data_IF_998453370847
#
_entry.id   IF_998453370847
#
_cell.length_a   1.000
_cell.length_b   1.000
_cell.length_c   1.000
_cell.angle_alpha   90.00
_cell.angle_beta   90.00
_cell.angle_gamma   90.00
#
_symmetry.space_group_name_H-M   'P 1'
#
loop_
_entity.id
_entity.type
_entity.pdbx_description
1 polymer ?
#
# COMPACT_ATOMS: atom_id res chain seq x y z
N UNK A 1 33.77 15.28 -17.26
CA UNK A 1 32.37 15.14 -17.22
C UNK A 1 31.30 14.84 -18.11
N UNK A 2 31.60 15.42 -19.18
CA UNK A 2 30.27 15.36 -19.98
C UNK A 2 30.25 14.44 -20.76
N UNK A 3 31.23 13.35 -20.96
CA UNK A 3 30.83 11.98 -21.44
C UNK A 3 30.51 11.23 -20.37
N UNK A 4 29.86 11.42 -18.87
CA UNK A 4 29.84 10.04 -17.75
C UNK A 4 28.62 10.13 -17.81
N UNK A 5 27.77 12.15 -18.50
CA UNK A 5 26.58 12.09 -18.19
C UNK A 5 25.60 11.75 -19.25
N UNK A 6 26.54 11.29 -20.29
CA UNK A 6 25.38 10.76 -21.13
C UNK A 6 25.02 9.11 -21.40
N UNK A 7 26.20 8.10 -21.11
CA UNK A 7 26.11 7.02 -20.76
C UNK A 7 25.17 6.64 -19.60
N UNK A 8 24.82 7.43 -18.39
CA UNK A 8 23.85 7.06 -17.89
C UNK A 8 22.19 7.64 -18.09
N UNK A 9 22.22 8.45 -19.23
CA UNK A 9 21.25 9.11 -19.90
C UNK A 9 20.63 7.87 -20.91
N UNK A 10 21.25 6.96 -21.61
CA UNK A 10 21.05 5.64 -22.21
C UNK A 10 20.94 4.69 -21.87
N UNK A 11 21.29 4.14 -20.56
CA UNK A 11 21.09 3.21 -19.25
C UNK A 11 20.17 3.24 -18.83
N UNK A 12 18.95 4.34 -18.89
CA UNK A 12 18.06 4.69 -17.62
C UNK A 12 16.67 4.15 -19.04
N UNK A 13 16.94 4.24 -19.99
CA UNK A 13 15.88 3.86 -21.15
C UNK A 13 15.04 2.12 -21.03
N UNK A 14 16.23 1.51 -20.61
CA UNK A 14 15.90 -0.22 -20.71
C UNK A 14 14.62 -0.56 -19.68
N UNK A 15 14.83 0.19 -18.63
CA UNK A 15 13.94 -0.27 -17.33
C UNK A 15 12.30 0.17 -17.67
N UNK A 16 11.65 0.61 -18.18
CA UNK A 16 10.15 0.84 -18.42
C UNK A 16 9.70 -0.57 -18.03
N UNK A 17 9.00 -0.29 -16.99
CA UNK A 17 8.09 -1.81 -16.66
C UNK A 17 7.21 -1.55 -17.23
N UNK A 18 6.96 -2.37 -18.42
CA UNK A 18 5.86 -2.92 -18.94
C UNK A 18 5.05 -1.56 -19.71
N UNK A 19 5.58 -1.50 -21.34
CA UNK A 19 4.83 -0.73 -22.17
C UNK A 19 3.68 -1.80 -22.25
N UNK A 20 2.44 -1.11 -21.79
CA UNK A 20 0.83 -1.71 -22.66
C UNK A 20 0.75 -1.62 -23.87
N UNK A 21 0.60 -2.69 -24.22
CA UNK A 21 0.41 -2.87 -25.49
C UNK A 21 -0.88 -2.23 -26.14
N UNK A 22 -0.59 -1.02 -27.07
CA UNK A 22 -1.93 -0.43 -27.69
C UNK A 22 -2.43 -1.55 -28.16
N UNK A 23 -3.81 -1.27 -27.90
CA UNK A 23 -4.77 -2.31 -29.17
C UNK A 23 -4.48 -4.06 -28.19
N UNK A 24 -4.92 -4.49 -27.03
CA UNK A 24 -5.12 -5.39 -26.25
C UNK A 24 -6.94 -5.02 -26.96
N UNK A 25 -7.73 -6.23 -27.67
CA UNK A 25 -8.92 -5.70 -27.50
C UNK A 25 -9.65 -6.53 -26.57
N UNK A 26 -10.54 -5.96 -26.19
CA UNK A 26 -11.33 -6.33 -25.01
C UNK A 26 -11.88 -7.73 -25.00
N UNK A 27 -11.48 -8.36 -24.04
CA UNK A 27 -12.09 -10.24 -24.25
C UNK A 27 -13.55 -10.36 -24.73
N UNK A 28 -13.88 -10.69 -25.94
CA UNK A 28 -15.17 -10.50 -26.54
C UNK A 28 -15.37 -11.79 -26.21
N UNK A 29 -16.82 -11.57 -24.91
CA UNK A 29 -17.24 -12.47 -24.96
C UNK A 29 -18.17 -13.44 -25.51
N UNK A 30 -18.18 -14.21 -26.46
CA UNK A 30 -19.28 -14.82 -27.50
C UNK A 30 -20.54 -15.28 -26.85
N UNK A 31 -21.52 -15.23 -27.27
CA UNK A 31 -22.99 -15.13 -27.08
C UNK A 31 -23.62 -16.41 -26.74
N UNK A 32 -23.08 -17.78 -27.55
CA UNK A 32 -22.40 -19.08 -26.59
C UNK A 32 -21.83 -18.92 -25.15
N UNK A 33 -20.64 -18.32 -24.94
CA UNK A 33 -19.95 -18.02 -23.56
C UNK A 33 -20.99 -17.50 -22.75
N UNK A 34 -21.66 -16.64 -23.18
CA UNK A 34 -23.05 -16.06 -22.48
C UNK A 34 -23.87 -16.84 -21.97
N UNK A 35 -24.41 -17.20 -23.02
CA UNK A 35 -25.60 -18.53 -22.65
C UNK A 35 -25.19 -19.85 -21.80
N UNK A 36 -23.66 -19.98 -22.17
CA UNK A 36 -22.70 -21.29 -20.70
C UNK A 36 -23.09 -20.82 -19.26
N UNK A 37 -23.08 -19.79 -19.28
CA UNK A 37 -23.26 -18.98 -17.30
C UNK A 37 -24.79 -19.13 -17.48
N UNK A 38 -25.03 -20.12 -16.28
CA UNK A 38 -26.53 -20.04 -16.14
C UNK A 38 -26.51 -19.38 -15.27
N UNK A 39 -27.62 -18.64 -14.97
CA UNK A 39 -28.22 -17.40 -14.27
C UNK A 39 -27.84 -17.90 -12.72
N UNK A 40 -27.90 -19.54 -12.39
CA UNK A 40 -27.88 -19.65 -11.27
C UNK A 40 -26.36 -19.77 -11.14
N UNK A 41 -25.35 -20.18 -11.69
CA UNK A 41 -24.08 -19.72 -12.01
C UNK A 41 -23.70 -18.74 -11.36
N UNK A 42 -24.59 -17.47 -12.49
CA UNK A 42 -23.61 -16.15 -12.43
C UNK A 42 -23.88 -15.58 -10.76
N UNK A 43 -25.49 -15.94 -10.34
CA UNK A 43 -25.75 -15.73 -8.64
C UNK A 43 -24.83 -16.11 -7.63
N UNK A 44 -24.66 -17.75 -7.75
CA UNK A 44 -23.25 -18.22 -7.29
C UNK A 44 -22.01 -17.24 -7.08
N UNK A 45 -21.56 -16.63 -8.08
CA UNK A 45 -20.25 -15.97 -8.00
C UNK A 45 -20.53 -14.47 -7.74
N UNK A 46 -21.91 -13.96 -7.83
CA UNK A 46 -21.81 -12.61 -6.92
C UNK A 46 -22.39 -12.60 -5.98
N UNK A 47 -22.62 -13.85 -5.05
CA UNK A 47 -22.64 -14.17 -3.71
C UNK A 47 -21.04 -14.57 -2.71
N UNK A 48 -20.74 -15.09 -4.18
CA UNK A 48 -19.33 -15.84 -3.61
C UNK A 48 -18.55 -14.05 -3.41
N UNK A 49 -19.03 -13.28 -4.34
CA UNK A 49 -17.91 -11.97 -4.42
C UNK A 49 -18.42 -10.98 -3.24
N UNK A 50 -19.56 -11.13 -3.44
CA UNK A 50 -20.28 -10.18 -1.92
C UNK A 50 -19.76 -10.22 -0.66
N UNK A 51 -19.22 -11.91 -0.48
CA UNK A 51 -18.94 -12.60 0.90
C UNK A 51 -17.53 -12.23 0.62
N UNK A 52 -16.54 -11.90 -0.20
CA UNK A 52 -15.10 -11.79 -0.55
C UNK A 52 -15.06 -10.39 -0.12
N UNK A 53 -15.76 -9.63 -0.46
CA UNK A 53 -15.95 -7.99 -0.35
C UNK A 53 -16.32 -7.66 1.21
N UNK A 54 -16.77 -8.66 1.64
CA UNK A 54 -17.00 -8.21 3.05
C UNK A 54 -15.90 -8.03 4.00
N UNK A 55 -15.01 -9.14 3.57
CA UNK A 55 -13.75 -9.93 4.65
C UNK A 55 -12.97 -8.62 4.38
N UNK A 56 -12.87 -8.53 2.85
CA UNK A 56 -11.96 -7.02 2.49
C UNK A 56 -12.21 -6.11 2.98
N UNK A 57 -13.18 -5.29 3.17
CA UNK A 57 -13.62 -4.15 3.92
C UNK A 57 -13.22 -4.29 5.51
N UNK A 58 -13.54 -5.67 6.05
CA UNK A 58 -12.85 -5.73 7.31
C UNK A 58 -11.47 -5.68 7.16
N UNK A 59 -10.94 -6.20 6.38
CA UNK A 59 -9.09 -6.08 6.70
C UNK A 59 -8.85 -4.91 6.26
N UNK A 60 -9.61 -3.80 5.63
CA UNK A 60 -9.16 -2.59 5.32
C UNK A 60 -9.50 -1.28 6.50
N UNK A 61 -10.51 -1.58 7.11
CA UNK A 61 -10.72 -0.98 7.96
C UNK A 61 -9.68 -1.29 9.62
N UNK A 62 -9.40 -2.73 9.72
CA UNK A 62 -8.19 -3.27 10.64
C UNK A 62 -6.98 -2.33 10.20
N UNK A 63 -6.52 -2.47 9.07
CA UNK A 63 -5.23 -1.49 8.66
C UNK A 63 -5.01 -0.26 8.91
N UNK A 64 -6.39 0.42 7.94
CA UNK A 64 -6.55 2.03 8.69
C UNK A 64 -6.36 2.08 9.73
N UNK A 65 -7.05 1.23 10.70
CA UNK A 65 -6.90 1.90 11.88
C UNK A 65 -5.26 1.66 12.42
N UNK A 66 -4.69 0.90 12.03
CA UNK A 66 -3.32 0.30 12.35
C UNK A 66 -2.59 1.53 11.89
N UNK A 67 -2.68 1.73 10.59
CA UNK A 67 -2.05 3.15 9.37
C UNK A 67 -2.30 4.02 10.31
N UNK A 68 -3.23 4.20 10.84
CA UNK A 68 -3.43 5.94 11.54
C UNK A 68 -2.73 5.88 13.07
N UNK A 69 -2.73 4.72 13.94
CA UNK A 69 -2.01 4.58 14.79
C UNK A 69 -0.20 4.94 14.77
N UNK A 70 0.03 4.22 13.76
CA UNK A 70 1.54 4.95 13.07
C UNK A 70 1.76 6.19 12.36
N UNK A 71 0.78 6.93 11.99
CA UNK A 71 1.24 7.97 11.66
C UNK A 71 2.05 8.67 12.37
N UNK A 72 3.30 9.23 11.44
CA UNK A 72 4.12 10.09 11.47
C UNK A 72 5.14 8.86 11.86
N UNK A 73 4.98 7.61 12.34
CA UNK A 73 6.44 6.88 12.34
C UNK A 73 7.00 6.28 11.25
N UNK A 74 8.19 7.44 10.85
CA UNK A 74 8.91 6.16 9.66
C UNK A 74 9.36 5.27 9.78
N UNK A 75 8.87 4.07 8.99
CA UNK A 75 10.26 3.07 8.87
C UNK A 75 11.24 3.19 9.01
N UNK A 76 12.11 2.91 9.81
CA UNK A 76 13.41 3.28 9.83
C UNK A 76 14.11 1.79 8.61
N UNK A 77 14.75 2.27 7.64
CA UNK A 77 15.60 1.36 6.58
C UNK A 77 14.42 1.45 5.48
N UNK A 78 13.07 1.73 5.45
CA UNK A 78 12.23 1.78 3.84
C UNK A 78 12.66 2.67 2.82
N UNK A 79 13.81 3.29 2.79
CA UNK A 79 13.98 4.20 1.86
C UNK A 79 14.97 5.27 2.70
N UNK A 80 15.23 5.77 1.45
CA UNK A 80 16.13 7.27 1.86
C UNK A 80 14.87 8.46 2.88
N UNK A 81 15.93 8.71 3.99
CA UNK A 81 14.96 9.74 4.46
C UNK A 81 15.40 10.83 4.55
N UNK A 82 14.04 11.61 4.64
CA UNK A 82 14.60 13.20 4.44
C UNK A 82 15.16 13.80 5.37
N UNK A 83 15.84 14.59 5.06
CA UNK A 83 16.98 15.15 6.01
C UNK A 83 16.09 16.08 7.34
N UNK A 84 14.76 16.67 6.41
CA UNK A 84 14.14 17.33 7.70
C UNK A 84 13.09 16.23 8.17
N UNK A 85 13.44 15.30 8.20
CA UNK A 85 12.61 13.99 9.25
C UNK A 85 12.69 13.86 10.49
N UNK A 86 11.92 13.76 11.55
CA UNK A 86 12.81 13.62 12.64
C UNK A 86 11.99 12.24 12.99
N UNK A 87 12.97 11.27 13.74
CA UNK A 87 12.48 9.62 14.11
C UNK A 87 11.66 9.94 15.03
N UNK A 88 10.72 9.43 14.75
CA UNK A 88 9.28 8.96 16.13
C UNK A 88 10.13 8.07 17.22
N UNK A 89 9.93 8.63 18.45
CA UNK A 89 10.42 7.13 19.18
C UNK A 89 8.90 6.54 19.83
N UNK A 90 9.16 5.19 19.30
CA UNK A 90 7.84 4.39 19.77
C UNK A 90 8.02 3.37 20.62
N UNK A 91 6.94 2.58 21.21
CA UNK A 91 7.07 1.19 21.54
C UNK A 91 5.87 0.64 20.78
N UNK A 92 6.44 -0.48 19.84
CA UNK A 92 5.71 -1.93 18.75
C UNK A 92 4.51 -1.98 19.65
N UNK A 93 4.61 -2.83 20.83
CA UNK A 93 3.65 -3.52 21.27
C UNK A 93 2.32 -2.46 21.77
N UNK A 94 3.13 -1.41 22.45
CA UNK A 94 1.91 -0.29 22.78
C UNK A 94 0.79 0.59 21.30
N UNK A 95 1.55 0.56 19.89
CA UNK A 95 0.98 0.65 19.50
C UNK A 95 0.16 -0.50 18.67
N UNK A 96 0.73 -1.38 19.11
CA UNK A 96 -0.24 -2.81 18.44
C UNK A 96 -1.54 -2.74 19.61
N UNK A 97 -1.64 -2.38 20.71
CA UNK A 97 -2.27 -2.40 21.49
C UNK A 97 -3.52 -1.39 21.35
N UNK A 98 -2.78 -0.26 20.60
CA UNK A 98 -3.83 1.37 20.48
C UNK A 98 -3.68 2.16 20.72
N UNK A 99 -2.61 2.05 21.44
CA UNK A 99 -1.62 4.14 21.49
C UNK A 99 -1.24 4.19 20.64
N UNK A 100 -1.25 5.62 19.55
CA UNK A 100 -0.34 6.37 18.93
C UNK A 100 0.58 6.04 18.95
N UNK A 101 1.78 5.73 18.69
CA UNK A 101 3.19 6.19 18.27
C UNK A 101 3.44 8.30 18.42
N UNK A 102 2.46 8.76 18.13
CA UNK A 102 3.17 10.06 18.77
C UNK A 102 2.85 10.45 20.00
N UNK A 103 2.37 9.74 20.71
CA UNK A 103 2.11 10.15 22.30
C UNK A 103 3.30 9.09 23.24
N UNK A 104 4.14 7.73 22.69
CA UNK A 104 5.13 7.55 23.39
C UNK A 104 5.97 8.77 22.82
N UNK A 105 6.40 9.28 21.51
CA UNK A 105 6.98 10.16 21.70
C UNK A 105 6.91 11.58 22.64
N UNK A 106 6.02 11.51 22.51
CA UNK A 106 5.37 13.08 23.26
C UNK A 106 5.89 12.94 24.56
N UNK A 107 5.54 11.53 25.23
CA UNK A 107 5.86 11.19 26.91
C UNK A 107 7.02 11.03 27.00
N UNK A 108 7.83 10.96 25.85
CA UNK A 108 9.65 10.65 26.28
C UNK A 108 10.40 11.89 26.44
N UNK A 109 9.53 12.89 25.23
CA UNK A 109 10.05 14.74 25.13
C UNK A 109 10.05 15.26 26.51
N UNK A 110 8.55 14.97 27.44
CA UNK A 110 8.28 15.84 28.46
C UNK A 110 9.85 14.97 29.44
N UNK A 111 9.99 13.57 29.79
CA UNK A 111 10.62 13.17 30.59
C UNK A 111 12.53 14.09 30.28
N UNK A 112 12.65 13.95 28.64
CA UNK A 112 13.57 14.60 28.69
C UNK A 112 13.91 16.33 28.86
N UNK A 113 12.83 16.85 28.68
CA UNK A 113 12.76 18.46 28.96
C UNK A 113 12.52 18.30 30.62
N UNK A 114 12.13 17.66 31.64
CA UNK A 114 12.43 17.87 32.89
C UNK A 114 13.48 17.25 33.85
N UNK A 115 14.50 16.58 32.81
CA UNK A 115 15.77 15.84 32.97
C UNK A 115 16.55 17.03 33.12
#
# INVERSE_FOLDING_TARGET
>A
MRLILGLFASLGILSSPCGAQPGQNQPSVTARQREAVSEERAAEVRDAIAEARKRQDKIDRENTDLWLRWTYAVCIGCGPMPRTFRPVRTHPLRVLSGVPAALDDERDRRKSRRA
#
